data_IF_178443504818
#
_entry.id   IF_178443504818
#
_cell.length_a   1.000
_cell.length_b   1.000
_cell.length_c   1.000
_cell.angle_alpha   90.00
_cell.angle_beta   90.00
_cell.angle_gamma   90.00
#
_symmetry.space_group_name_H-M   'P 1'
#
loop_
_entity.id
_entity.type
_entity.pdbx_description
1 polymer ?
#
# COMPACT_ATOMS: atom_id res chain seq x y z
N UNK A 1 -7.71 -35.32 -11.82
CA UNK A 1 -8.94 -34.23 -11.68
C UNK A 1 -8.40 -33.04 -11.25
N UNK A 2 -8.63 -31.80 -12.29
CA UNK A 2 -8.60 -30.72 -11.84
C UNK A 2 -7.50 -30.24 -11.85
N UNK A 3 -6.55 -29.74 -12.51
CA UNK A 3 -5.65 -28.75 -12.13
C UNK A 3 -6.02 -27.03 -12.46
N UNK A 4 -6.12 -26.35 -11.41
CA UNK A 4 -6.43 -25.51 -11.00
C UNK A 4 -5.28 -24.10 -11.15
N UNK A 5 -4.53 -24.29 -12.75
CA UNK A 5 -3.76 -23.60 -12.96
C UNK A 5 -4.37 -22.12 -14.05
N UNK A 6 -5.15 -22.20 -14.37
CA UNK A 6 -5.91 -21.45 -15.35
C UNK A 6 -7.01 -20.58 -15.10
N UNK A 7 -7.22 -20.35 -13.83
CA UNK A 7 -8.11 -19.17 -13.91
C UNK A 7 -7.57 -17.73 -13.41
N UNK A 8 -6.16 -17.91 -13.13
CA UNK A 8 -5.49 -16.57 -12.83
C UNK A 8 -4.64 -15.68 -14.14
N UNK A 9 -4.51 -16.86 -15.33
CA UNK A 9 -4.13 -16.14 -16.25
C UNK A 9 -4.65 -15.25 -17.38
N UNK A 10 -6.54 -15.56 -17.40
CA UNK A 10 -7.26 -14.94 -18.31
C UNK A 10 -7.88 -14.10 -18.17
N UNK A 11 -7.78 -13.77 -16.72
CA UNK A 11 -7.93 -12.36 -15.99
C UNK A 11 -7.35 -11.11 -16.81
N UNK A 12 -6.05 -10.89 -16.87
CA UNK A 12 -5.00 -10.37 -17.35
C UNK A 12 -5.03 -9.96 -18.72
N UNK A 13 -6.22 -10.77 -19.75
CA UNK A 13 -6.25 -10.93 -20.93
C UNK A 13 -7.57 -9.45 -20.80
N UNK A 14 -8.74 -9.93 -20.21
CA UNK A 14 -10.04 -9.60 -21.03
C UNK A 14 -9.88 -7.87 -20.53
N UNK A 15 -8.92 -7.74 -19.10
CA UNK A 15 -8.44 -6.45 -19.19
C UNK A 15 -8.13 -5.29 -20.06
N UNK A 16 -6.93 -5.58 -20.83
CA UNK A 16 -6.35 -5.02 -21.93
C UNK A 16 -6.90 -4.79 -23.13
N UNK A 17 -7.86 -5.53 -23.55
CA UNK A 17 -9.20 -5.38 -24.75
C UNK A 17 -9.54 -4.04 -24.52
N UNK A 18 -10.41 -3.72 -22.89
CA UNK A 18 -11.42 -2.70 -22.55
C UNK A 18 -10.60 -1.22 -22.47
N UNK A 19 -9.01 -1.69 -22.20
CA UNK A 19 -8.24 -0.57 -22.55
C UNK A 19 -7.77 -0.02 -22.90
N UNK A 20 -7.64 -0.51 -24.70
CA UNK A 20 -6.90 0.02 -25.90
C UNK A 20 -7.69 0.84 -26.57
N UNK A 21 -8.66 1.82 -25.86
CA UNK A 21 -8.69 3.04 -26.77
C UNK A 21 -8.81 4.17 -25.51
N UNK A 22 -7.65 5.14 -26.33
CA UNK A 22 -7.68 6.46 -25.65
C UNK A 22 -6.62 6.86 -24.47
N UNK A 23 -5.55 7.54 -25.28
CA UNK A 23 -4.26 8.22 -24.55
C UNK A 23 -2.91 7.19 -24.79
N UNK A 24 -1.84 6.93 -25.83
CA UNK A 24 -0.69 6.62 -25.38
C UNK A 24 0.57 6.83 -24.33
N UNK A 25 0.19 7.74 -23.56
CA UNK A 25 0.74 8.40 -22.71
C UNK A 25 0.31 8.09 -20.95
N UNK A 26 -0.12 7.83 -20.66
CA UNK A 26 -0.43 6.66 -19.65
C UNK A 26 -0.34 5.78 -19.18
N UNK A 27 0.96 5.23 -17.97
CA UNK A 27 0.90 4.27 -17.70
C UNK A 27 0.38 3.88 -16.81
N UNK A 28 -0.03 2.41 -16.74
CA UNK A 28 -0.86 1.48 -15.50
C UNK A 28 0.13 1.15 -14.20
N UNK A 29 -0.34 1.42 -13.22
CA UNK A 29 0.02 1.02 -11.84
C UNK A 29 -0.50 0.15 -11.59
N UNK A 30 -0.18 -1.46 -11.28
CA UNK A 30 -0.76 -2.18 -10.81
C UNK A 30 -0.37 -2.35 -8.82
N UNK A 31 -0.71 -2.33 -8.14
CA UNK A 31 -0.52 -2.32 -6.57
C UNK A 31 -1.36 -4.18 -6.49
N UNK A 32 0.05 -4.78 -5.95
CA UNK A 32 -0.77 -6.41 -5.40
C UNK A 32 -0.28 -6.79 -4.08
N UNK A 33 -1.35 -7.12 -3.23
CA UNK A 33 -1.34 -7.21 -1.83
C UNK A 33 -0.79 -8.55 -1.47
N UNK A 34 0.44 -9.16 -1.10
CA UNK A 34 0.25 -10.71 -1.36
C UNK A 34 1.11 -11.10 0.11
N UNK A 35 0.73 -12.24 0.60
CA UNK A 35 1.49 -12.49 1.64
C UNK A 35 2.43 -13.95 1.16
N UNK A 36 3.62 -13.33 0.88
CA UNK A 36 4.90 -13.87 0.06
C UNK A 36 4.69 -13.96 -1.37
N UNK A 37 4.33 -15.21 -1.67
CA UNK A 37 3.89 -14.67 -3.47
C UNK A 37 2.37 -15.16 -3.91
N UNK A 38 1.57 -15.30 -3.14
CA UNK A 38 0.37 -15.41 -2.56
C UNK A 38 -0.64 -14.28 -2.78
N UNK A 39 -1.82 -13.56 -3.37
CA UNK A 39 -2.45 -12.67 -3.36
C UNK A 39 -3.29 -13.11 -1.63
N UNK A 40 -3.27 -11.57 -1.39
CA UNK A 40 -4.16 -11.79 -0.10
C UNK A 40 -5.66 -11.75 0.10
N UNK A 41 -6.24 -12.69 0.62
CA UNK A 41 -7.44 -12.75 0.94
C UNK A 41 -8.02 -12.54 2.09
N UNK A 42 -8.64 -11.68 1.94
CA UNK A 42 -9.90 -11.71 3.44
C UNK A 42 -10.14 -12.80 3.92
N UNK A 43 -9.89 -12.59 5.77
CA UNK A 43 -10.80 -13.98 6.23
C UNK A 43 -9.99 -15.18 6.16
N UNK A 44 -8.68 -15.29 5.57
CA UNK A 44 -7.98 -16.41 5.11
C UNK A 44 -6.93 -16.51 6.22
N UNK A 45 -6.61 -17.64 6.20
CA UNK A 45 -5.77 -18.08 7.46
C UNK A 45 -4.26 -17.88 7.27
N UNK A 46 -3.53 -16.96 7.97
CA UNK A 46 -2.48 -17.26 7.21
C UNK A 46 -1.19 -17.39 8.49
N UNK A 47 0.05 -18.20 8.26
CA UNK A 47 0.79 -19.00 8.72
C UNK A 47 2.57 -17.98 8.82
N UNK A 48 2.89 -17.37 9.85
CA UNK A 48 4.12 -16.78 10.37
C UNK A 48 4.82 -17.60 10.78
N UNK A 49 6.05 -17.30 10.49
CA UNK A 49 7.16 -18.09 11.41
C UNK A 49 7.11 -18.40 12.82
N UNK A 50 6.15 -17.56 13.45
CA UNK A 50 6.09 -17.79 14.84
C UNK A 50 4.53 -17.77 15.62
N UNK A 51 3.53 -17.47 14.62
CA UNK A 51 2.01 -17.18 14.92
C UNK A 51 1.03 -17.92 13.79
N UNK A 52 0.24 -17.81 13.99
CA UNK A 52 -1.32 -18.05 12.87
C UNK A 52 -1.98 -17.01 12.84
N UNK A 53 -2.16 -15.97 11.80
CA UNK A 53 -3.14 -15.15 11.87
C UNK A 53 -4.37 -14.70 10.90
N UNK A 54 -5.14 -13.97 11.10
CA UNK A 54 -5.84 -13.59 9.87
C UNK A 54 -6.10 -12.11 9.79
N UNK A 55 -6.02 -11.74 8.13
CA UNK A 55 -6.31 -10.12 8.32
C UNK A 55 -7.71 -9.86 7.79
N UNK A 56 -8.31 -8.89 8.78
CA UNK A 56 -9.62 -8.66 8.18
C UNK A 56 -9.79 -7.15 7.75
N UNK A 57 -8.98 -6.01 8.06
CA UNK A 57 -8.52 -4.85 7.01
C UNK A 57 -7.94 -4.61 6.83
N UNK A 58 -6.95 -4.12 5.36
CA UNK A 58 -6.08 -3.43 5.19
C UNK A 58 -6.39 -2.78 4.25
N UNK A 59 -5.76 -1.15 4.59
CA UNK A 59 -5.83 -0.25 3.74
C UNK A 59 -4.36 0.61 4.13
N UNK A 60 -3.89 1.64 2.97
CA UNK A 60 -2.86 2.30 2.98
C UNK A 60 -2.98 3.30 1.61
N UNK A 61 -2.76 5.11 2.13
CA UNK A 61 -1.96 5.68 1.35
C UNK A 61 -0.87 5.51 0.74
N UNK A 62 -1.09 5.59 -0.64
CA UNK A 62 -0.02 5.66 -1.78
C UNK A 62 0.24 7.50 -2.20
N UNK A 63 0.65 7.86 -2.04
CA UNK A 63 0.96 9.41 -2.63
C UNK A 63 2.57 10.31 -3.07
N UNK A 64 2.45 11.01 -3.28
CA UNK A 64 3.47 11.94 -3.80
C UNK A 64 4.32 10.95 -5.04
N UNK A 65 3.11 10.77 -5.84
CA UNK A 65 4.06 9.64 -7.37
C UNK A 65 4.81 11.35 -8.03
N UNK A 66 6.33 10.49 -8.20
CA UNK A 66 6.58 10.90 -9.18
C UNK A 66 7.38 10.02 -10.16
N UNK A 67 7.28 10.26 -11.23
CA UNK A 67 8.62 9.57 -12.18
C UNK A 67 9.47 10.60 -12.45
N UNK A 68 10.75 10.10 -12.33
CA UNK A 68 12.08 10.33 -12.68
C UNK A 68 12.63 9.74 -13.98
N UNK A 69 12.83 10.32 -14.84
CA UNK A 69 13.44 10.31 -16.58
C UNK A 69 15.17 10.22 -16.18
N UNK A 70 15.55 9.31 -17.35
CA UNK A 70 16.69 9.28 -17.27
C UNK A 70 17.51 10.40 -17.75
N UNK A 71 16.79 11.59 -18.43
CA UNK A 71 17.16 12.67 -18.68
C UNK A 71 17.84 14.12 -17.41
N UNK A 72 17.44 13.27 -16.37
CA UNK A 72 17.00 13.93 -15.32
C UNK A 72 16.20 14.86 -14.55
N UNK A 73 15.31 14.96 -15.66
CA UNK A 73 13.52 15.58 -15.33
C UNK A 73 12.73 14.48 -14.65
N UNK A 74 11.86 15.51 -13.86
CA UNK A 74 10.95 14.15 -13.45
C UNK A 74 9.32 14.67 -14.22
N UNK A 75 8.35 13.87 -13.41
CA UNK A 75 6.87 14.49 -13.65
C UNK A 75 6.35 13.99 -12.50
N UNK A 76 5.67 14.87 -11.68
CA UNK A 76 4.86 14.78 -10.49
C UNK A 76 3.77 14.61 -10.84
N UNK A 77 3.14 13.93 -10.59
CA UNK A 77 1.36 13.47 -10.38
C UNK A 77 0.57 14.69 -9.53
N UNK A 78 0.30 15.48 -10.14
CA UNK A 78 -0.91 16.70 -9.35
C UNK A 78 -1.95 15.83 -8.08
N UNK A 79 -2.40 16.44 -7.27
CA UNK A 79 -3.04 15.61 -5.93
C UNK A 79 -2.81 14.16 -5.95
N UNK A 80 -1.62 13.72 -5.80
CA UNK A 80 -1.51 12.34 -6.04
C UNK A 80 -1.53 11.65 -4.72
N UNK A 81 -2.65 11.27 -4.51
CA UNK A 81 -3.19 10.44 -3.30
C UNK A 81 -3.94 9.30 -3.72
N UNK A 82 -3.65 7.79 -3.65
CA UNK A 82 -4.04 6.96 -3.74
C UNK A 82 -4.40 5.80 -2.55
N UNK A 83 -5.60 5.98 -2.54
CA UNK A 83 -6.22 5.16 -1.13
C UNK A 83 -6.28 3.39 -1.44
N UNK A 84 -5.45 2.80 -1.59
CA UNK A 84 -5.79 1.17 -1.30
C UNK A 84 -6.62 0.19 -0.54
N UNK A 85 -7.27 -0.45 -0.85
CA UNK A 85 -7.82 -0.74 0.28
C UNK A 85 -8.24 -2.56 -0.43
N UNK A 86 -8.19 -3.63 0.70
CA UNK A 86 -8.35 -4.76 0.23
C UNK A 86 -9.51 -5.38 -0.59
N UNK A 87 -10.82 -4.30 0.48
CA UNK A 87 -12.07 -4.92 0.19
C UNK A 87 -12.46 -4.24 -1.27
N UNK A 88 -11.45 -3.44 -1.78
CA UNK A 88 -11.87 -2.70 -3.51
C UNK A 88 -10.84 -2.83 -4.37
N UNK A 89 -11.01 -4.17 -4.77
CA UNK A 89 -10.36 -4.06 -5.74
C UNK A 89 -9.79 -3.04 -6.76
N UNK A 90 -10.68 -1.94 -7.49
CA UNK A 90 -10.51 -0.78 -8.43
C UNK A 90 -9.23 0.05 -7.66
N UNK A 91 -9.08 0.08 -6.16
CA UNK A 91 -8.45 0.86 -5.92
C UNK A 91 -6.76 0.46 -6.17
N UNK A 92 -6.71 -0.69 -6.55
CA UNK A 92 -5.56 -1.05 -6.30
C UNK A 92 -4.84 -0.84 -7.84
N UNK A 93 -5.69 -0.18 -8.32
CA UNK A 93 -5.02 -0.01 -10.27
C UNK A 93 -5.28 1.61 -10.23
N UNK A 94 -4.41 2.42 -10.65
CA UNK A 94 -4.27 3.72 -11.43
C UNK A 94 -3.27 4.04 -12.24
N UNK A 95 -4.05 5.23 -13.08
CA UNK A 95 -2.74 5.44 -14.00
C UNK A 95 -1.93 6.77 -14.10
N UNK A 96 -0.73 7.26 -14.22
CA UNK A 96 0.24 7.64 -14.31
C UNK A 96 0.21 8.77 -15.54
N UNK A 97 0.00 9.63 -15.77
CA UNK A 97 0.53 10.50 -16.83
C UNK A 97 2.36 10.21 -17.17
N UNK A 98 2.90 9.80 -18.28
CA UNK A 98 3.87 10.06 -18.74
C UNK A 98 4.08 11.09 -19.66
N UNK A 99 5.53 12.26 -19.29
CA UNK A 99 6.23 12.40 -20.98
C UNK A 99 6.64 11.41 -21.92
N UNK A 100 5.67 11.94 -23.36
CA UNK A 100 6.41 11.50 -24.57
C UNK A 100 7.49 11.53 -24.55
N UNK A 101 8.36 9.76 -25.79
CA UNK A 101 9.78 9.47 -25.69
C UNK A 101 10.42 9.27 -24.71
N UNK A 102 10.40 9.97 -23.41
CA UNK A 102 11.35 9.77 -22.36
C UNK A 102 11.19 8.40 -21.55
N UNK A 103 12.49 7.58 -21.32
CA UNK A 103 12.71 6.89 -20.72
C UNK A 103 12.60 6.87 -19.46
N UNK A 104 12.12 6.18 -18.30
CA UNK A 104 11.99 6.44 -17.30
C UNK A 104 12.61 5.39 -16.11
N UNK A 105 13.60 6.21 -15.01
CA UNK A 105 14.24 5.86 -14.59
C UNK A 105 14.67 5.18 -13.21
N UNK A 106 13.19 5.92 -12.47
CA UNK A 106 12.67 5.72 -11.01
C UNK A 106 11.06 6.52 -10.86
N UNK A 107 10.66 5.34 -9.82
CA UNK A 107 9.46 5.56 -9.51
C UNK A 107 9.49 5.99 -7.49
N UNK A 108 8.81 7.15 -7.47
CA UNK A 108 8.86 7.18 -6.25
C UNK A 108 7.55 7.81 -5.91
N UNK A 109 7.17 7.40 -4.56
CA UNK A 109 6.06 7.78 -4.03
C UNK A 109 5.97 7.04 -2.54
N UNK A 110 5.28 8.18 -1.62
CA UNK A 110 5.12 7.95 -0.72
C UNK A 110 4.13 6.98 0.13
N UNK A 111 4.42 6.43 1.16
CA UNK A 111 3.44 5.41 1.99
C UNK A 111 3.12 6.36 2.90
N UNK A 112 1.67 6.77 3.01
CA UNK A 112 1.19 7.89 4.21
C UNK A 112 1.53 8.98 3.35
N UNK A 113 0.34 10.23 4.04
CA UNK A 113 0.32 11.80 3.73
C UNK A 113 1.10 12.65 4.52
N UNK A 114 1.59 13.71 3.36
CA UNK A 114 2.39 14.65 4.06
C UNK A 114 1.82 15.43 5.01
N UNK A 115 2.99 16.21 5.83
CA UNK A 115 2.65 17.18 6.91
C UNK A 115 1.84 18.67 6.20
N UNK A 116 1.85 18.79 5.39
CA UNK A 116 1.17 20.10 4.42
C UNK A 116 -0.23 20.12 4.51
N UNK A 117 -0.82 18.66 3.64
CA UNK A 117 -1.55 18.16 3.49
C UNK A 117 -2.83 17.59 5.07
N UNK A 118 -1.83 16.59 5.92
CA UNK A 118 -2.31 16.96 6.90
C UNK A 118 -3.14 17.94 7.34
N UNK A 119 -2.20 19.13 7.85
CA UNK A 119 -2.54 21.05 8.56
C UNK A 119 -3.47 21.55 7.83
N UNK A 120 -3.80 20.94 6.26
CA UNK A 120 -4.75 21.77 5.45
C UNK A 120 -6.42 21.23 5.87
N UNK A 121 -6.61 20.39 6.50
CA UNK A 121 -8.09 19.82 6.83
C UNK A 121 -8.32 18.75 6.52
N UNK A 122 -9.95 18.23 6.45
CA UNK A 122 -10.45 17.04 5.82
C UNK A 122 -10.28 17.52 4.54
N UNK A 123 -10.34 16.72 3.64
CA UNK A 123 -10.53 16.60 1.92
C UNK A 123 -11.25 15.38 1.10
N UNK A 124 -11.46 15.14 0.22
CA UNK A 124 -12.85 14.61 -0.39
C UNK A 124 -11.47 13.68 -1.13
N UNK A 125 -12.75 12.61 -1.81
CA UNK A 125 -12.31 11.67 -2.71
C UNK A 125 -11.43 10.34 -1.67
N UNK A 126 -9.94 10.11 -2.14
CA UNK A 126 -9.51 9.32 -1.54
C UNK A 126 -9.05 9.47 0.30
N UNK A 127 -8.88 10.61 0.06
CA UNK A 127 -8.73 11.23 1.81
C UNK A 127 -10.09 11.47 2.42
N UNK A 128 -11.55 11.07 1.64
CA UNK A 128 -12.27 11.46 2.34
C UNK A 128 -12.38 10.62 3.67
N UNK A 129 -12.96 11.20 4.66
CA UNK A 129 -13.32 10.58 6.17
C UNK A 129 -14.16 9.54 6.30
N UNK A 130 -15.18 9.07 5.57
CA UNK A 130 -15.90 8.18 5.11
C UNK A 130 -15.19 6.84 4.89
N UNK A 131 -13.67 6.53 4.41
CA UNK A 131 -12.88 5.71 4.29
C UNK A 131 -12.42 5.62 5.76
N UNK A 132 -12.66 5.72 6.52
CA UNK A 132 -12.11 5.31 7.81
C UNK A 132 -10.97 5.81 8.66
N UNK A 133 -9.95 6.10 7.36
CA UNK A 133 -8.66 6.64 7.45
C UNK A 133 -7.87 8.10 8.39
N UNK A 134 -8.84 8.71 9.43
CA UNK A 134 -8.71 9.54 9.66
C UNK A 134 -9.17 9.34 11.24
N UNK A 135 -7.93 10.19 12.08
CA UNK A 135 -8.26 10.14 13.58
C UNK A 135 -8.59 11.59 13.95
N UNK A 136 -9.79 11.71 14.20
CA UNK A 136 -10.58 12.65 15.03
C UNK A 136 -9.67 13.31 15.90
N UNK A 137 -9.42 12.50 17.24
CA UNK A 137 -8.78 12.90 18.15
C UNK A 137 -7.54 13.27 18.21
N UNK A 138 -6.65 12.78 17.34
CA UNK A 138 -4.98 13.16 16.93
C UNK A 138 -5.12 14.06 15.87
N UNK A 139 -6.21 14.70 14.70
CA UNK A 139 -6.19 15.14 13.95
C UNK A 139 -5.37 14.90 12.65
N UNK A 140 -5.34 13.58 11.93
CA UNK A 140 -4.45 13.01 11.20
C UNK A 140 -4.70 12.26 10.54
N UNK A 141 -4.40 12.28 9.16
CA UNK A 141 -4.87 10.71 8.35
C UNK A 141 -3.54 9.73 8.87
N UNK A 142 -4.14 7.88 8.56
CA UNK A 142 -3.41 7.04 9.23
C UNK A 142 -3.50 6.59 7.75
N UNK A 143 -1.69 6.77 7.74
CA UNK A 143 -1.07 6.24 6.75
C UNK A 143 -1.38 4.33 6.43
N UNK A 144 -1.31 3.51 6.84
CA UNK A 144 -1.48 2.42 7.06
C UNK A 144 -2.74 1.79 7.99
N UNK A 145 -3.53 1.32 7.75
CA UNK A 145 -4.41 0.55 8.79
C UNK A 145 -4.46 -0.89 8.39
N UNK A 146 -4.06 -1.91 9.30
CA UNK A 146 -4.29 -3.41 9.21
C UNK A 146 -4.81 -3.64 10.73
N UNK A 147 -5.82 -4.65 10.38
CA UNK A 147 -6.93 -5.13 11.52
C UNK A 147 -6.93 -6.39 11.41
N UNK A 148 -6.98 -7.45 12.26
CA UNK A 148 -7.20 -8.70 12.03
C UNK A 148 -6.96 -9.43 14.04
N UNK A 149 -6.95 -10.53 13.61
CA UNK A 149 -6.72 -11.50 14.42
C UNK A 149 -5.79 -12.80 14.47
N UNK A 150 -5.03 -12.81 16.00
CA UNK A 150 -3.99 -13.94 15.56
C UNK A 150 -4.03 -14.68 17.12
N UNK A 151 -3.76 -15.79 16.95
CA UNK A 151 -3.32 -16.94 18.21
C UNK A 151 -2.90 -16.29 19.83
N UNK A 152 -1.93 -15.76 18.81
CA UNK A 152 -0.97 -15.11 20.05
C UNK A 152 -0.76 -13.50 20.68
N UNK A 153 -2.45 -12.95 20.09
CA UNK A 153 -2.92 -11.25 21.04
C UNK A 153 -3.58 -12.12 22.14
N UNK A 154 -3.12 -11.19 23.27
CA UNK A 154 -4.40 -11.39 24.27
C UNK A 154 -5.25 -10.70 24.68
N UNK A 155 -5.08 -9.68 23.70
CA UNK A 155 -6.68 -8.84 23.73
C UNK A 155 -7.99 -9.29 23.65
N UNK A 156 -9.29 -8.53 24.08
CA UNK A 156 -10.72 -9.02 23.59
C UNK A 156 -10.52 -9.84 21.92
N UNK A 157 -11.22 -10.96 22.33
CA UNK A 157 -11.09 -11.76 20.77
C UNK A 157 -10.00 -11.72 20.25
N UNK A 158 -8.49 -11.67 20.88
CA UNK A 158 -7.45 -11.74 20.12
C UNK A 158 -7.08 -10.83 19.17
N UNK A 159 -7.64 -9.38 18.70
CA UNK A 159 -7.52 -9.00 18.11
C UNK A 159 -6.50 -8.06 17.68
N UNK A 160 -5.88 -7.54 16.87
CA UNK A 160 -4.33 -6.68 16.34
C UNK A 160 -5.11 -5.71 15.10
N UNK A 161 -4.63 -4.37 16.23
CA UNK A 161 -4.74 -3.22 15.31
C UNK A 161 -3.68 -2.29 15.23
N UNK A 162 -2.79 -2.10 14.14
CA UNK A 162 -2.16 -1.49 13.78
C UNK A 162 -2.68 -0.21 12.52
N UNK A 163 -2.90 0.96 13.22
CA UNK A 163 -3.42 2.33 12.50
C UNK A 163 -1.52 3.12 12.53
N UNK A 164 -1.04 3.08 11.71
CA UNK A 164 0.22 3.47 11.55
C UNK A 164 0.01 5.03 10.80
N UNK A 165 0.52 6.04 11.94
CA UNK A 165 0.35 7.30 11.36
C UNK A 165 1.08 8.50 12.09
N UNK A 166 1.24 9.97 11.81
CA UNK A 166 2.45 10.83 12.42
C UNK A 166 2.85 11.16 10.95
N UNK A 167 2.41 12.57 11.12
CA UNK A 167 3.23 13.52 10.48
C UNK A 167 3.94 14.44 10.72
N UNK A 168 4.05 14.87 12.12
CA UNK A 168 4.92 15.83 13.26
C UNK A 168 6.33 14.62 13.95
N UNK A 169 7.39 15.67 13.69
CA UNK A 169 8.68 15.24 14.47
C UNK A 169 7.43 15.37 16.09
N UNK A 170 8.94 14.00 16.82
CA UNK A 170 9.85 13.49 16.49
C UNK A 170 8.84 11.94 15.66
N UNK A 171 7.27 11.95 15.71
CA UNK A 171 6.79 10.21 14.72
C UNK A 171 6.43 10.41 13.91
N UNK A 172 7.00 11.03 12.68
CA UNK A 172 6.49 10.95 11.74
C UNK A 172 6.88 9.74 10.51
N UNK A 173 5.39 8.88 10.32
CA UNK A 173 5.79 7.74 10.03
C UNK A 173 5.45 7.74 8.21
N UNK A 174 5.49 8.70 7.76
CA UNK A 174 5.65 8.77 6.36
C UNK A 174 6.84 7.93 5.93
N UNK A 175 6.68 7.00 4.92
CA UNK A 175 8.12 6.54 3.91
C UNK A 175 8.47 6.83 2.35
N UNK A 176 9.12 7.07 2.16
CA UNK A 176 9.27 7.33 0.70
C UNK A 176 9.75 5.98 -0.07
N UNK A 177 9.62 5.74 -1.31
CA UNK A 177 9.59 4.40 -1.62
C UNK A 177 10.48 4.65 -3.56
N UNK A 178 11.38 4.32 -3.21
CA UNK A 178 11.70 4.40 -4.49
C UNK A 178 11.96 2.99 -5.39
N UNK A 179 11.56 3.26 -6.51
CA UNK A 179 11.59 1.49 -7.67
C UNK A 179 12.09 2.13 -9.00
N UNK A 180 13.18 1.05 -8.77
CA UNK A 180 13.83 1.20 -10.34
C UNK A 180 13.28 0.27 -11.64
N UNK A 181 12.14 0.62 -12.19
CA UNK A 181 11.48 -0.50 -13.18
C UNK A 181 12.55 -0.47 -13.98
N UNK A 182 12.26 -1.91 -14.89
CA UNK A 182 13.43 -2.44 -15.89
C UNK A 182 12.17 -2.34 -17.49
N UNK A 183 10.90 -2.26 -17.29
CA UNK A 183 10.06 -2.29 -18.12
C UNK A 183 9.27 -1.03 -18.14
N UNK A 184 8.23 -0.74 -18.70
CA UNK A 184 7.25 0.48 -18.38
C UNK A 184 5.54 -0.28 -18.28
N UNK A 185 6.03 -1.17 -17.69
CA UNK A 185 4.91 -2.06 -17.06
C UNK A 185 5.22 -1.67 -15.28
N UNK A 186 4.36 -1.22 -14.46
CA UNK A 186 4.76 -1.02 -12.94
C UNK A 186 3.41 -2.44 -12.24
N UNK A 187 3.76 -3.23 -12.06
CA UNK A 187 2.97 -4.31 -11.19
C UNK A 187 4.01 -4.36 -9.32
N UNK A 188 3.39 -3.49 -8.22
CA UNK A 188 4.31 -3.10 -7.27
C UNK A 188 3.37 -4.02 -6.64
N UNK A 189 4.52 -5.31 -5.79
CA UNK A 189 4.37 -5.85 -4.76
C UNK A 189 4.25 -5.19 -3.17
N UNK A 190 3.46 -5.73 -2.68
CA UNK A 190 3.30 -5.54 -1.25
C UNK A 190 3.34 -6.51 -0.38
N UNK A 191 4.16 -7.31 -0.25
CA UNK A 191 4.31 -8.23 0.97
C UNK A 191 4.29 -8.41 2.20
N UNK A 192 2.82 -8.58 3.05
CA UNK A 192 2.87 -8.25 4.15
C UNK A 192 3.34 -9.43 5.01
N UNK A 193 4.05 -10.18 4.53
CA UNK A 193 4.55 -11.43 5.64
C UNK A 193 5.51 -11.06 5.58
N UNK A 194 6.24 -9.74 5.41
CA UNK A 194 7.40 -9.31 5.90
C UNK A 194 7.21 -8.17 7.45
N UNK A 195 6.04 -7.39 6.78
CA UNK A 195 5.63 -7.04 8.31
C UNK A 195 5.25 -8.21 9.38
N UNK A 196 4.68 -8.99 9.16
CA UNK A 196 4.24 -10.07 10.39
C UNK A 196 5.21 -10.85 11.09
N UNK A 197 6.24 -11.44 10.22
CA UNK A 197 7.18 -12.09 10.57
C UNK A 197 8.88 -11.34 11.25
N UNK A 198 8.42 -9.96 10.79
CA UNK A 198 9.70 -8.63 11.66
C UNK A 198 9.02 -8.43 13.23
N UNK A 199 8.12 -8.85 13.36
CA UNK A 199 6.80 -8.82 15.00
C UNK A 199 6.56 -9.76 15.77
N UNK A 200 6.27 -9.41 16.69
CA UNK A 200 5.77 -10.53 17.62
C UNK A 200 4.32 -9.80 18.35
N UNK A 201 3.87 -10.40 17.46
CA UNK A 201 1.58 -10.06 17.76
C UNK A 201 2.04 -10.11 19.22
N UNK A 202 1.94 -10.52 20.08
CA UNK A 202 2.13 -11.42 22.02
C UNK A 202 2.36 -9.91 22.52
N UNK A 203 3.20 -9.04 21.68
CA UNK A 203 3.38 -7.98 22.12
C UNK A 203 3.05 -6.78 21.48
N UNK A 204 3.79 -6.22 20.30
CA UNK A 204 2.95 -5.56 19.39
C UNK A 204 1.82 -5.87 18.82
N UNK A 205 0.74 -5.67 19.51
CA UNK A 205 -0.74 -5.93 18.70
C UNK A 205 -1.78 -4.64 18.90
N UNK A 206 -1.27 -3.54 19.55
CA UNK A 206 -2.07 -2.34 19.54
C UNK A 206 -1.20 -1.19 19.36
N UNK A 207 -1.41 -0.63 18.04
CA UNK A 207 -1.00 0.54 17.93
C UNK A 207 -2.10 1.51 17.08
N UNK A 208 -2.25 2.44 17.98
CA UNK A 208 -3.65 3.51 17.26
C UNK A 208 -3.28 4.68 17.59
N UNK A 209 -2.21 5.00 17.60
CA UNK A 209 -1.72 6.35 17.89
C UNK A 209 -0.47 6.58 17.00
N UNK A 210 0.33 7.86 16.95
CA UNK A 210 2.03 8.01 16.33
C UNK A 210 2.81 7.66 17.75
N UNK A 211 4.23 7.30 17.32
CA UNK A 211 4.70 7.05 18.68
C UNK A 211 5.85 6.07 18.38
N UNK A 212 6.65 5.46 18.85
CA UNK A 212 7.78 4.71 18.83
C UNK A 212 7.63 3.40 18.10
N UNK A 213 6.38 2.78 18.68
CA UNK A 213 5.57 1.63 17.67
C UNK A 213 4.90 1.91 16.55
N UNK A 214 4.76 2.74 15.99
CA UNK A 214 3.94 3.40 14.96
C UNK A 214 5.16 3.61 14.19
N UNK A 215 6.15 4.10 14.78
CA UNK A 215 7.66 4.34 13.71
C UNK A 215 7.87 3.00 13.14
N UNK A 216 8.36 1.90 14.37
CA UNK A 216 8.71 0.58 14.14
C UNK A 216 7.89 -0.24 12.89
N UNK A 217 6.67 -0.02 13.13
CA UNK A 217 5.98 -0.17 11.70
C UNK A 217 6.39 0.10 10.73
N UNK A 218 5.72 1.39 10.35
CA UNK A 218 6.62 2.69 9.28
C UNK A 218 8.07 1.67 8.69
N UNK A 219 9.01 1.64 9.46
CA UNK A 219 10.38 1.43 8.86
C UNK A 219 10.40 -0.04 9.10
N UNK A 220 9.63 -0.70 8.34
CA UNK A 220 9.49 -2.01 7.63
C UNK A 220 8.89 -2.18 6.35
N UNK A 221 7.69 -1.13 6.18
CA UNK A 221 7.54 -0.64 4.83
C UNK A 221 7.91 -0.92 3.71
N UNK A 222 9.59 0.03 3.75
CA UNK A 222 9.83 -0.20 2.45
C UNK A 222 10.98 -1.29 2.36
N UNK A 223 10.53 -2.15 3.23
CA UNK A 223 11.41 -3.76 2.83
C UNK A 223 10.54 -4.53 2.00
N UNK A 224 9.13 -4.33 2.36
CA UNK A 224 7.82 -5.44 1.69
C UNK A 224 7.72 -4.80 0.03
N UNK A 225 8.30 -3.57 -0.20
CA UNK A 225 7.75 -3.05 -1.37
C UNK A 225 9.01 -3.35 -2.41
N UNK A 226 8.60 -4.30 -3.64
CA UNK A 226 9.01 -4.42 -4.56
C UNK A 226 8.45 -4.18 -5.87
N UNK A 227 9.63 -4.28 -7.31
CA UNK A 227 8.48 -4.63 -8.48
C UNK A 227 8.56 -5.80 -8.97
N UNK A 228 7.38 -6.65 -9.77
CA UNK A 228 7.30 -7.81 -10.09
C UNK A 228 8.09 -7.55 -11.16
N UNK A 229 9.12 -8.54 -11.59
CA UNK A 229 9.79 -8.85 -13.14
C UNK A 229 9.18 -10.53 -13.12
N UNK A 230 8.04 -10.37 -13.43
CA UNK A 230 7.68 -11.55 -14.22
C UNK A 230 8.01 -11.65 -15.50
#
# INVERSE_FOLDING_TARGET
>A
MFTIHGFVMYFFLGIQLVFSQKNNDDIPIGVHLHWKTDPIEQHHQYFSKTDTLQIDVLKFYISNVTILYTDGTYNKEKNSYHLIDIDNMNSRFFKLKKQRTKKIKALTFDIGIDSTTNVSGLHSNDLDVVHGMYWAWQSGYVNMKIEGTSKSCKTRKNEFKFHVGGYLSPYNALRTIRLYPKTEVFEIIFDFAILFESGNLSVLNHVMTPGVQSMQLADILPKMIYLNYK
#
